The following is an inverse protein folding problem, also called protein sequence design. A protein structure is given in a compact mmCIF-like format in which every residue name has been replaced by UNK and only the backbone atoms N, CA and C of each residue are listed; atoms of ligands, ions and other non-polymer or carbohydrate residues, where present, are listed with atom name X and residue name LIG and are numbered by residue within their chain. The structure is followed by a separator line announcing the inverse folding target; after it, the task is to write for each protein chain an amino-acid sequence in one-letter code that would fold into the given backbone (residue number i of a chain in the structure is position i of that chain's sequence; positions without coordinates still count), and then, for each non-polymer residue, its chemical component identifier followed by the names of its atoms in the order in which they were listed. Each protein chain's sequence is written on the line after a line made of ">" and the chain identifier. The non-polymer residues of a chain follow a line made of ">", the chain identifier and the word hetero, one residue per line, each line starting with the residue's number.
data_IF_857900530168
#
_entry.id   IF_857900530168
#
_cell.length_a   1.000
_cell.length_b   1.000
_cell.length_c   1.000
_cell.angle_alpha   90.00
_cell.angle_beta   90.00
_cell.angle_gamma   90.00
#
_symmetry.space_group_name_H-M   'P 1'
#
loop_
_entity.id
_entity.type
_entity.pdbx_description
1 polymer ?
#
# COMPACT_ATOMS: atom_id res chain seq x y z
N UNK A 1 -23.22 -6.83 3.12
CA UNK A 1 -22.93 -5.36 3.52
C UNK A 1 -21.40 -5.02 2.84
N UNK A 2 -21.34 -4.24 2.40
CA UNK A 2 -19.65 -3.85 2.01
C UNK A 2 -18.64 -2.84 2.98
N UNK A 3 -17.40 -3.33 3.33
CA UNK A 3 -16.77 -2.61 3.84
C UNK A 3 -15.84 -2.07 3.02
N UNK A 4 -15.11 -0.76 3.01
CA UNK A 4 -14.07 0.01 2.15
C UNK A 4 -13.11 0.38 3.47
N UNK A 5 -12.30 -0.56 2.76
CA UNK A 5 -10.58 0.40 3.38
C UNK A 5 -9.90 1.54 2.21
N UNK A 6 -9.80 2.30 3.11
CA UNK A 6 -8.66 3.36 2.35
C UNK A 6 -7.38 3.13 2.84
N UNK A 7 -6.33 3.55 2.07
CA UNK A 7 -4.89 3.12 2.44
C UNK A 7 -4.50 4.81 1.96
N UNK A 8 -4.29 5.46 2.58
CA UNK A 8 -3.46 7.06 2.19
C UNK A 8 -2.04 6.94 2.65
N UNK A 9 -1.00 6.41 1.98
CA UNK A 9 0.26 6.49 2.08
C UNK A 9 1.11 8.10 1.92
N UNK A 10 2.35 7.99 1.41
CA UNK A 10 2.92 9.22 0.94
C UNK A 10 2.87 9.34 -0.21
N UNK A 11 2.61 8.37 -0.96
CA UNK A 11 2.73 8.98 -2.62
C UNK A 11 1.34 8.49 -3.41
N UNK A 12 0.62 7.60 -2.33
CA UNK A 12 -0.73 6.42 -3.26
C UNK A 12 -1.62 6.37 -2.04
N UNK A 13 -2.70 6.44 -2.44
CA UNK A 13 -4.66 6.54 -2.22
C UNK A 13 -4.75 4.78 -2.92
N UNK A 14 -4.90 3.92 -1.78
CA UNK A 14 -5.58 3.06 -2.81
C UNK A 14 -6.86 2.65 -1.90
N UNK A 15 -7.85 2.00 -2.37
CA UNK A 15 -8.84 1.63 -2.28
C UNK A 15 -9.54 -0.19 -2.31
N UNK A 16 -9.84 -0.63 -0.80
CA UNK A 16 -10.27 -2.37 -1.23
C UNK A 16 -11.67 -2.11 -0.89
N UNK A 17 -12.24 -2.48 -1.57
CA UNK A 17 -14.11 -3.44 -1.17
C UNK A 17 -14.33 -4.46 -0.90
N UNK A 18 -14.66 -4.82 0.95
CA UNK A 18 -14.56 -6.48 1.04
C UNK A 18 -16.09 -6.72 1.15
N UNK A 19 -16.62 -8.10 0.82
CA UNK A 19 -18.23 -8.56 0.64
C UNK A 19 -17.59 -8.86 2.36
N UNK A 20 -18.78 -9.27 3.20
CA UNK A 20 -19.23 -10.18 4.14
C UNK A 20 -18.36 -11.51 4.60
N UNK A 21 -17.81 -12.02 3.14
CA UNK A 21 -17.09 -12.77 2.92
C UNK A 21 -15.57 -12.56 2.47
N UNK A 22 -15.04 -11.64 2.73
CA UNK A 22 -13.85 -11.10 2.31
C UNK A 22 -13.18 -11.30 1.02
N UNK A 23 -14.72 -11.23 -0.05
CA UNK A 23 -14.05 -11.31 -0.97
C UNK A 23 -13.71 -9.71 -1.57
N UNK A 24 -12.86 -9.66 -2.26
CA UNK A 24 -12.40 -8.36 -3.01
C UNK A 24 -13.61 -7.98 -3.58
N UNK A 25 -14.64 -7.10 -4.07
CA UNK A 25 -15.41 -6.60 -5.12
C UNK A 25 -14.96 -5.73 -5.60
N UNK A 26 -14.15 -4.76 -5.21
CA UNK A 26 -13.41 -3.62 -5.78
C UNK A 26 -12.41 -3.17 -5.28
N UNK A 27 -10.96 -2.95 -6.00
CA UNK A 27 -9.74 -2.19 -5.83
C UNK A 27 -9.05 -1.35 -6.78
N UNK A 28 -8.67 -0.32 -6.02
CA UNK A 28 -8.27 0.78 -6.87
C UNK A 28 -6.91 1.13 -6.06
N UNK A 29 -5.89 1.86 -7.30
CA UNK A 29 -4.49 2.15 -6.70
C UNK A 29 -4.45 3.55 -7.70
N UNK A 30 -3.54 4.64 -6.70
CA UNK A 30 -3.18 5.65 -7.95
C UNK A 30 -2.44 6.66 -7.06
N UNK A 31 -1.64 7.10 -7.88
CA UNK A 31 -0.96 8.33 -6.70
C UNK A 31 -1.44 9.50 -6.79
N UNK A 32 -1.15 10.13 -5.97
CA UNK A 32 -2.06 11.32 -5.40
C UNK A 32 -0.93 12.51 -6.02
N UNK A 33 0.59 12.60 -6.19
CA UNK A 33 1.06 13.60 -6.53
C UNK A 33 0.87 15.17 -5.89
N UNK A 34 0.83 14.60 -4.17
CA UNK A 34 0.57 15.85 -3.59
C UNK A 34 -0.57 16.11 -3.34
N UNK A 35 -2.01 15.72 -4.08
CA UNK A 35 -3.28 15.95 -4.34
C UNK A 35 -4.19 15.07 -3.53
N UNK A 36 -3.87 14.94 -2.59
CA UNK A 36 -4.81 13.98 -1.28
C UNK A 36 -6.19 13.86 -1.53
N UNK A 37 -6.76 15.03 -1.66
CA UNK A 37 -8.34 15.10 -1.71
C UNK A 37 -8.79 15.20 -2.83
N UNK A 38 -8.18 15.31 -3.98
CA UNK A 38 -8.93 15.05 -5.23
C UNK A 38 -8.37 13.22 -6.11
N UNK A 39 -7.62 12.63 -5.10
CA UNK A 39 -6.92 11.90 -5.61
C UNK A 39 -8.10 10.85 -4.73
N UNK A 40 -8.26 11.25 -3.17
CA UNK A 40 -9.23 10.19 -2.21
C UNK A 40 -10.78 10.60 -3.29
N UNK A 41 -10.92 11.64 -3.91
CA UNK A 41 -12.54 11.94 -4.65
C UNK A 41 -12.68 11.21 -5.67
N UNK A 42 -11.81 10.93 -6.83
CA UNK A 42 -11.25 10.05 -7.76
C UNK A 42 -11.54 8.92 -7.18
N UNK A 43 -11.03 8.24 -6.65
CA UNK A 43 -10.47 7.02 -6.19
C UNK A 43 -11.98 6.75 -5.65
N UNK A 44 -12.68 7.24 -4.93
CA UNK A 44 -14.20 6.85 -4.04
C UNK A 44 -15.41 7.41 -5.23
N UNK A 45 -14.77 8.05 -6.18
CA UNK A 45 -16.21 8.07 -7.33
C UNK A 45 -16.12 6.92 -7.96
N UNK A 46 -15.37 6.55 -8.82
CA UNK A 46 -14.53 5.39 -9.41
C UNK A 46 -15.61 4.22 -8.44
N UNK A 47 -15.10 4.03 -7.31
CA UNK A 47 -15.79 2.80 -6.28
C UNK A 47 -17.16 2.74 -6.01
N UNK A 48 -17.76 4.02 -5.95
CA UNK A 48 -19.42 4.42 -6.18
C UNK A 48 -20.15 4.10 -7.52
N UNK A 49 -19.36 4.44 -8.51
CA UNK A 49 -20.12 4.03 -10.00
C UNK A 49 -20.43 2.37 -10.35
N UNK A 50 -19.47 1.96 -9.32
CA UNK A 50 -19.28 0.54 -9.90
C UNK A 50 -20.03 -0.54 -8.80
N UNK A 51 -20.07 0.37 -7.29
CA UNK A 51 -21.24 -0.45 -6.21
C UNK A 51 -22.23 0.02 -6.41
N UNK A 52 -23.28 -0.53 -6.19
CA UNK A 52 -25.10 -0.81 -5.93
C UNK A 52 -25.01 -0.62 -4.51
N UNK A 53 -24.16 -0.69 -3.39
CA UNK A 53 -24.56 -0.72 -1.79
C UNK A 53 -24.65 -0.01 -1.66
N UNK A 54 -25.77 0.46 -0.72
CA UNK A 54 -26.06 1.24 0.18
C UNK A 54 -25.59 1.64 1.86
N UNK A 55 -25.59 -0.09 2.25
CA UNK A 55 -25.02 -0.50 3.60
C UNK A 55 -23.52 -0.71 3.60
N UNK A 56 -23.11 0.33 3.75
CA UNK A 56 -21.10 0.33 3.71
C UNK A 56 -20.66 0.95 5.07
N UNK A 57 -19.57 0.18 5.58
CA UNK A 57 -18.85 0.48 6.90
C UNK A 57 -17.32 0.96 6.06
N UNK A 58 -16.78 2.07 6.24
CA UNK A 58 -15.58 2.95 5.81
C UNK A 58 -14.50 3.00 6.95
N UNK A 59 -13.09 2.78 6.94
CA UNK A 59 -12.25 2.87 7.29
C UNK A 59 -11.26 3.67 6.63
N UNK A 60 -10.07 4.24 7.13
CA UNK A 60 -8.80 4.72 6.57
C UNK A 60 -7.35 3.91 7.49
N UNK A 61 -6.37 4.26 6.92
CA UNK A 61 -5.34 3.87 7.10
C UNK A 61 -4.32 4.42 6.88
N UNK A 62 -2.61 3.99 6.26
CA UNK A 62 -1.48 4.87 5.82
C UNK A 62 -0.97 6.55 6.71
N UNK A 63 -0.22 6.31 6.47
CA UNK A 63 0.29 7.62 6.94
C UNK A 63 -0.31 8.90 6.80
N UNK A 64 -1.01 8.85 5.62
CA UNK A 64 -1.44 10.19 5.64
C UNK A 64 -3.39 10.12 6.32
N UNK A 65 -3.62 9.11 6.30
CA UNK A 65 -4.53 8.50 6.96
C UNK A 65 -5.25 9.19 7.98
N UNK A 66 -4.68 9.34 9.15
CA UNK A 66 -5.30 10.20 10.34
C UNK A 66 -6.10 11.39 10.02
N UNK A 67 -5.19 12.41 9.26
CA UNK A 67 -5.83 13.45 8.63
C UNK A 67 -7.44 13.43 7.80
N UNK A 68 -7.20 12.55 6.68
CA UNK A 68 -8.09 11.81 6.24
C UNK A 68 -9.65 11.74 7.07
N UNK A 69 -9.00 10.69 7.90
CA UNK A 69 -9.91 10.33 9.23
C UNK A 69 -10.81 11.86 9.65
N UNK A 70 -10.05 12.72 10.19
CA UNK A 70 -10.34 13.25 10.36
C UNK A 70 -11.31 14.34 9.65
N UNK A 71 -10.85 14.71 8.37
CA UNK A 71 -11.73 15.59 7.48
C UNK A 71 -13.17 14.69 6.85
N UNK A 72 -13.09 13.63 6.93
CA UNK A 72 -14.10 12.47 6.66
C UNK A 72 -15.11 12.29 7.62
N UNK A 73 -15.05 12.27 8.78
CA UNK A 73 -15.21 11.48 10.12
C UNK A 73 -15.30 10.14 10.41
N UNK A 74 -14.38 9.40 9.60
CA UNK A 74 -14.25 7.88 9.64
C UNK A 74 -13.21 7.16 10.62
N UNK A 75 -13.64 6.22 11.11
CA UNK A 75 -12.27 5.80 11.83
C UNK A 75 -10.97 5.70 11.32
N UNK A 76 -9.95 5.79 11.69
CA UNK A 76 -8.72 5.19 11.67
C UNK A 76 -8.32 4.01 12.44
N UNK A 77 -7.66 3.35 11.35
CA UNK A 77 -7.06 1.91 11.80
C UNK A 77 -5.24 2.42 11.44
N UNK A 78 -4.45 1.93 12.95
CA UNK A 78 -3.22 2.00 12.44
C UNK A 78 -2.73 0.82 11.57
N UNK A 79 -1.79 1.27 10.53
CA UNK A 79 -1.13 0.45 9.50
C UNK A 79 -0.77 -0.80 9.82
N UNK A 80 0.09 -1.05 10.82
CA UNK A 80 0.54 -2.14 11.74
C UNK A 80 -0.50 -3.46 11.52
N UNK A 81 -1.65 -2.77 12.54
CA UNK A 81 -2.92 -3.89 12.53
C UNK A 81 -3.76 -3.77 11.36
N UNK A 82 -4.32 -2.98 10.56
CA UNK A 82 -4.34 -3.13 9.28
C UNK A 82 -3.14 -4.49 8.44
N UNK A 83 -2.49 -3.98 8.29
CA UNK A 83 -1.39 -5.22 7.12
C UNK A 83 -1.58 -6.21 8.15
N UNK A 84 -1.45 -7.00 9.50
CA UNK A 84 -1.28 -7.94 10.27
C UNK A 84 -2.59 -8.46 10.06
N UNK A 85 -4.01 -7.85 10.29
CA UNK A 85 -4.99 -8.45 10.09
C UNK A 85 -5.32 -8.92 8.54
N UNK A 86 -4.92 -8.11 7.69
CA UNK A 86 -5.17 -8.42 5.71
C UNK A 86 -4.30 -9.58 5.92
N UNK A 87 -2.88 -9.95 6.02
CA UNK A 87 -1.91 -10.97 5.96
C UNK A 87 -2.38 -11.95 7.20
N UNK A 88 -3.13 -11.88 7.98
CA UNK A 88 -3.65 -13.44 8.75
C UNK A 88 -5.08 -13.86 7.88
N UNK A 89 -5.58 -13.49 7.47
CA UNK A 89 -7.09 -13.24 7.39
C UNK A 89 -6.62 -13.91 5.51
N UNK A 90 -6.04 -13.23 4.48
CA UNK A 90 -5.66 -14.06 3.30
C UNK A 90 -4.68 -14.48 3.50
N UNK A 91 -3.35 -14.74 4.05
CA UNK A 91 -2.33 -15.52 3.69
C UNK A 91 -1.85 -16.02 4.97
N UNK A 92 -2.62 -16.81 6.21
CA UNK A 92 -2.49 -16.96 7.47
C UNK A 92 -0.82 -17.46 7.67
N UNK A 93 -0.65 -18.50 6.51
CA UNK A 93 0.61 -19.39 6.42
C UNK A 93 1.93 -18.47 6.26
N UNK A 94 1.94 -17.20 6.45
CA UNK A 94 2.97 -16.04 5.95
C UNK A 94 3.82 -16.05 7.57
N UNK A 95 4.68 -16.22 7.54
CA UNK A 95 6.18 -15.81 8.50
C UNK A 95 6.64 -14.66 9.09
N UNK A 96 6.77 -14.24 7.75
CA UNK A 96 7.63 -12.55 7.51
C UNK A 96 6.69 -11.77 6.18
N UNK A 97 5.93 -10.91 6.53
CA UNK A 97 6.09 -10.17 5.26
C UNK A 97 6.77 -8.45 5.38
N UNK A 98 7.30 -8.40 4.22
CA UNK A 98 8.12 -7.39 3.53
C UNK A 98 7.43 -6.35 2.71
N UNK A 99 7.63 -5.36 3.19
CA UNK A 99 6.80 -4.40 2.63
C UNK A 99 7.56 -3.18 2.03
N UNK A 100 7.50 -2.47 1.04
CA UNK A 100 8.28 -1.41 -0.02
C UNK A 100 7.45 -0.39 -0.23
N UNK A 101 7.07 0.45 0.85
CA UNK A 101 6.36 1.60 0.45
C UNK A 101 7.13 2.68 -0.30
N UNK A 102 6.24 3.79 -0.34
CA UNK A 102 7.13 4.81 -1.70
C UNK A 102 8.20 5.16 -0.91
N UNK A 103 8.25 5.91 1.08
CA UNK A 103 9.46 6.06 1.42
C UNK A 103 9.83 5.50 2.73
N UNK A 104 9.50 3.99 3.19
CA UNK A 104 9.89 3.75 3.85
C UNK A 104 9.50 2.22 3.58
N UNK A 105 10.75 1.35 3.73
CA UNK A 105 10.52 -0.36 4.05
C UNK A 105 10.43 -0.98 5.20
N UNK A 106 9.50 -2.12 5.22
CA UNK A 106 8.98 -2.69 6.77
C UNK A 106 9.32 -4.24 6.75
N UNK A 107 10.06 -4.74 7.62
CA UNK A 107 9.64 -6.50 7.91
C UNK A 107 9.18 -6.20 8.81
N UNK A 108 7.69 -7.45 9.20
CA UNK A 108 6.63 -7.96 9.96
C UNK A 108 7.08 -9.56 10.65
N UNK A 109 7.37 -9.65 10.97
CA UNK A 109 7.43 -11.12 11.74
C UNK A 109 5.88 -11.47 12.55
N UNK A 110 5.38 -12.53 12.46
CA UNK A 110 4.43 -12.78 12.49
C UNK A 110 4.13 -13.99 13.26
N UNK A 111 5.14 -15.13 13.45
CA UNK A 111 5.33 -15.84 14.49
C UNK A 111 6.24 -15.57 16.09
N UNK A 112 5.51 -16.28 16.71
CA UNK A 112 5.99 -15.92 18.47
C UNK A 112 5.64 -14.47 18.92
N UNK A 113 5.08 -13.67 18.24
CA UNK A 113 4.55 -12.57 18.43
C UNK A 113 4.63 -11.29 17.33
N UNK A 114 3.91 -10.68 16.73
CA UNK A 114 4.16 -9.41 16.10
C UNK A 114 5.77 -8.74 16.75
N UNK A 115 6.34 -8.66 15.67
CA UNK A 115 7.39 -7.23 15.94
C UNK A 115 7.77 -7.20 14.58
N UNK A 116 7.66 -5.59 13.93
CA UNK A 116 7.87 -4.63 13.00
C UNK A 116 9.33 -4.19 12.90
N UNK A 117 10.05 -3.77 12.10
CA UNK A 117 11.60 -3.31 12.00
C UNK A 117 10.77 -2.33 10.85
N UNK A 118 11.61 -1.24 10.95
CA UNK A 118 11.01 -0.10 9.67
C UNK A 118 12.83 0.35 9.24
N UNK A 119 12.98 0.82 8.22
CA UNK A 119 14.39 1.53 8.13
C UNK A 119 13.87 3.07 8.57
N UNK A 120 15.34 3.35 9.15
CA UNK A 120 15.88 4.47 9.25
C UNK A 120 15.07 5.74 8.90
N UNK A 121 16.21 6.71 8.41
CA UNK A 121 15.71 7.90 7.71
C UNK A 121 15.58 8.02 6.15
N UNK A 122 16.44 6.82 5.54
CA UNK A 122 16.97 6.98 4.46
C UNK A 122 15.82 5.70 3.37
N UNK A 123 15.40 6.38 2.45
CA UNK A 123 14.44 5.72 1.23
C UNK A 123 15.03 4.99 0.51
N UNK A 124 16.34 4.92 0.20
CA UNK A 124 17.30 3.89 -0.16
C UNK A 124 16.68 2.16 -0.32
N UNK A 125 16.16 1.39 -1.59
CA UNK A 125 15.46 0.33 -1.12
C UNK A 125 14.12 0.50 -1.12
N UNK A 126 13.56 1.86 -1.42
CA UNK A 126 12.15 1.85 -1.50
C UNK A 126 11.33 1.86 -2.67
N UNK A 127 10.05 1.99 -2.32
CA UNK A 127 9.24 2.33 -3.90
C UNK A 127 9.42 3.48 -5.03
N UNK A 128 10.16 4.41 -4.22
CA UNK A 128 10.59 6.00 -4.82
C UNK A 128 11.83 5.79 -5.47
N UNK A 129 13.05 4.91 -4.82
CA UNK A 129 14.41 4.34 -5.12
C UNK A 129 13.74 3.93 -6.83
N UNK A 130 12.74 2.64 -6.37
CA UNK A 130 12.42 1.79 -7.72
C UNK A 130 12.17 2.88 -8.88
N UNK A 131 11.17 3.65 -8.45
CA UNK A 131 10.38 4.65 -9.67
C UNK A 131 11.68 5.63 -10.12
N UNK A 132 12.43 5.94 -9.27
CA UNK A 132 13.97 6.72 -10.28
C UNK A 132 14.31 5.96 -10.96
N UNK A 133 15.16 4.65 -10.93
CA UNK A 133 15.44 3.48 -11.49
C UNK A 133 14.54 2.97 -12.68
N UNK A 134 13.55 3.02 -12.77
CA UNK A 134 12.61 2.98 -13.88
C UNK A 134 12.71 4.10 -14.97
N UNK A 135 12.21 5.58 -14.19
CA UNK A 135 12.63 6.69 -14.88
C UNK A 135 13.76 6.74 -15.58
N UNK A 136 15.16 6.43 -14.91
CA UNK A 136 16.12 6.58 -16.02
C UNK A 136 17.01 5.41 -16.89
N UNK A 137 15.73 4.56 -17.26
CA UNK A 137 15.63 3.12 -17.67
C UNK A 137 14.62 3.45 -18.93
N UNK A 138 13.89 4.45 -18.97
CA UNK A 138 13.07 4.98 -19.76
C UNK A 138 11.87 4.27 -19.42
N UNK A 139 11.20 3.32 -18.16
CA UNK A 139 10.34 2.67 -18.48
C UNK A 139 9.21 2.94 -16.71
N UNK A 140 8.59 1.95 -16.45
CA UNK A 140 7.82 1.67 -15.30
C UNK A 140 8.35 0.54 -14.52
N UNK A 141 7.50 0.58 -13.15
CA UNK A 141 7.99 -0.10 -12.28
C UNK A 141 7.70 -1.97 -12.84
N UNK A 142 6.33 -1.55 -13.97
CA UNK A 142 6.45 -3.28 -14.49
C UNK A 142 7.04 -3.71 -15.57
N UNK A 143 7.75 -2.68 -16.18
CA UNK A 143 9.05 -2.91 -17.02
C UNK A 143 10.22 -3.25 -16.91
N UNK A 144 10.37 -2.73 -15.42
CA UNK A 144 11.67 -2.83 -14.41
C UNK A 144 11.69 -4.14 -14.23
N UNK A 145 10.49 -4.97 -13.86
CA UNK A 145 10.33 -6.73 -13.52
C UNK A 145 10.80 -7.53 -14.69
N UNK A 146 10.15 -6.36 -15.97
CA UNK A 146 10.51 -7.47 -17.07
C UNK A 146 11.96 -7.52 -17.66
N UNK A 147 12.20 -6.25 -17.50
CA UNK A 147 14.12 -6.46 -17.47
C UNK A 147 14.75 -7.28 -16.55
N UNK A 148 14.15 -7.34 -15.50
CA UNK A 148 14.96 -8.05 -14.30
C UNK A 148 14.71 -9.64 -14.52
N UNK A 149 13.87 -9.84 -15.54
CA UNK A 149 14.01 -11.74 -15.92
C UNK A 149 14.94 -12.17 -16.62
N UNK A 150 15.38 -11.32 -17.33
CA UNK A 150 16.89 -11.52 -18.52
C UNK A 150 18.03 -10.94 -17.55
N UNK A 151 17.79 -11.11 -16.44
CA UNK A 151 19.07 -11.34 -15.82
C UNK A 151 20.28 -12.58 -15.88
N UNK A 152 21.52 -12.21 -15.75
CA UNK A 152 22.51 -13.06 -16.12
C UNK A 152 23.67 -13.05 -14.63
N UNK A 153 23.63 -11.37 -14.56
CA UNK A 153 24.68 -11.26 -12.97
C UNK A 153 24.03 -10.52 -12.03
N UNK A 154 24.17 -10.60 -10.95
CA UNK A 154 23.83 -9.64 -10.32
C UNK A 154 24.92 -8.92 -9.69
N UNK A 155 24.85 -7.46 -9.73
CA UNK A 155 26.03 -6.71 -9.17
C UNK A 155 25.45 -6.21 -8.23
N UNK A 156 26.69 -6.07 -6.82
CA UNK A 156 25.94 -5.53 -5.88
C UNK A 156 26.49 -3.88 -6.11
N UNK A 157 25.46 -2.69 -6.02
CA UNK A 157 25.65 -1.17 -6.26
C UNK A 157 25.99 -0.84 -4.86
N UNK A 158 25.32 -0.98 -3.84
CA UNK A 158 25.29 -0.05 -3.26
C UNK A 158 24.73 -1.42 -1.81
N UNK A 159 25.53 -1.78 -0.48
CA UNK A 159 25.48 -2.59 0.71
C UNK A 159 24.39 -1.31 1.82
N UNK A 160 24.45 -0.15 2.07
CA UNK A 160 23.68 0.86 2.32
C UNK A 160 22.91 1.50 2.21
N UNK A 161 23.11 2.53 0.90
CA UNK A 161 22.41 3.23 0.54
C UNK A 161 22.70 2.66 -1.13
N UNK A 162 21.20 3.41 -1.61
CA UNK A 162 20.69 3.47 -2.97
C UNK A 162 21.36 4.33 -3.56
#
# INVERSE_FOLDING_TARGET
>A
MLHIGLDVGSTTVKIAVLDDENNAVYKNYQRHYSDIKKTIAEVLGGCLETIDEKNVTVAVTGSGGISVSHWLGIPFVQEVSAGTTAIQTFIPQTDVAIELGGEDAKITYLTGGIEQRMNGSCAGGTGAFIDQMASLLNTDITGINELAKDYTTIYPIASRCG
#
